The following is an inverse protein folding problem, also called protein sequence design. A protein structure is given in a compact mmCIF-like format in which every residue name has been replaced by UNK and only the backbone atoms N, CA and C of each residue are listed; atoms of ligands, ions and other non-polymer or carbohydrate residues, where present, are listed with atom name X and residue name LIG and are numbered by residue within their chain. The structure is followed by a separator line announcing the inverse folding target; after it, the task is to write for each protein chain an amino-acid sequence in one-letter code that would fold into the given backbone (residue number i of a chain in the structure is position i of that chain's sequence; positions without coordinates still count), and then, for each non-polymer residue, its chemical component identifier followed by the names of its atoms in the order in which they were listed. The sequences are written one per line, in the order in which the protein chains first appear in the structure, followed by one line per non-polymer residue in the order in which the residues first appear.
data_IF_750716555149
#
_entry.id   IF_750716555149
#
_cell.length_a   1.000
_cell.length_b   1.000
_cell.length_c   1.000
_cell.angle_alpha   90.00
_cell.angle_beta   90.00
_cell.angle_gamma   90.00
#
_symmetry.space_group_name_H-M   'P 1'
#
loop_
_entity.id
_entity.type
_entity.pdbx_description
1 polymer ?
#
# COMPACT_ATOMS: atom_id res chain seq x y z
N UNK A 1 -53.95 -11.82 11.95
CA UNK A 1 -53.00 -12.50 12.91
C UNK A 1 -51.47 -11.88 13.41
N UNK A 2 -51.21 -11.36 14.29
CA UNK A 2 -50.14 -10.64 15.03
C UNK A 2 -49.13 -11.95 15.75
N UNK A 3 -47.37 -12.20 14.39
CA UNK A 3 -46.55 -11.80 15.08
C UNK A 3 -45.64 -11.42 15.36
N UNK A 4 -45.24 -10.68 16.37
CA UNK A 4 -44.24 -9.88 16.93
C UNK A 4 -42.81 -10.49 16.94
N UNK A 5 -41.65 -9.87 16.54
CA UNK A 5 -40.35 -9.88 16.91
C UNK A 5 -39.34 -9.08 16.89
N UNK A 6 -39.55 -7.91 16.68
CA UNK A 6 -37.94 -7.82 18.29
C UNK A 6 -36.73 -6.96 17.41
N UNK A 7 -36.88 -5.69 17.50
CA UNK A 7 -35.77 -4.56 17.39
C UNK A 7 -34.94 -4.94 18.48
N UNK A 8 -33.70 -5.36 17.78
CA UNK A 8 -32.50 -5.07 18.82
C UNK A 8 -31.23 -3.93 18.52
N UNK A 9 -31.59 -3.08 18.91
CA UNK A 9 -31.12 -1.73 18.56
C UNK A 9 -29.72 -1.62 19.64
N UNK A 10 -28.72 -1.83 19.58
CA UNK A 10 -27.22 -1.91 20.14
C UNK A 10 -26.86 -0.14 19.94
N UNK A 11 -27.69 0.57 21.62
CA UNK A 11 -27.06 2.07 21.44
C UNK A 11 -26.14 1.61 22.19
N UNK A 12 -24.11 1.87 21.43
CA UNK A 12 -23.41 2.07 22.06
C UNK A 12 -23.24 3.18 22.80
N UNK A 13 -23.32 3.55 24.04
CA UNK A 13 -22.91 5.06 24.37
C UNK A 13 -21.06 4.80 24.47
N UNK A 14 -20.98 6.03 23.65
CA UNK A 14 -19.46 6.41 23.95
C UNK A 14 -19.40 7.86 24.84
N UNK A 15 -18.62 7.39 25.67
CA UNK A 15 -18.27 7.97 26.73
C UNK A 15 -16.93 8.70 26.18
N UNK A 16 -17.35 10.28 25.87
CA UNK A 16 -16.50 10.77 25.77
C UNK A 16 -15.60 11.20 27.35
N UNK A 17 -14.23 10.70 27.32
CA UNK A 17 -13.69 10.76 28.26
C UNK A 17 -12.88 12.06 28.39
N UNK A 18 -13.33 12.89 29.23
CA UNK A 18 -12.48 14.28 29.00
C UNK A 18 -11.01 13.50 29.68
N UNK A 19 -10.20 13.66 29.35
CA UNK A 19 -8.78 13.48 29.71
C UNK A 19 -8.71 14.87 30.21
N UNK A 20 -8.06 14.75 31.45
CA UNK A 20 -7.85 16.24 32.15
C UNK A 20 -6.24 16.51 31.58
N UNK A 21 -6.17 17.93 31.35
CA UNK A 21 -4.81 18.60 31.03
C UNK A 21 -3.75 17.81 32.14
N UNK A 22 -2.64 17.65 31.35
CA UNK A 22 -1.92 17.02 31.62
C UNK A 22 -1.25 17.94 33.22
N UNK A 23 -1.18 17.45 34.30
CA UNK A 23 -0.93 18.05 35.57
C UNK A 23 0.53 18.47 35.08
N UNK A 24 1.14 20.21 34.77
CA UNK A 24 2.05 20.60 35.09
C UNK A 24 2.66 19.90 36.23
N UNK A 25 3.80 18.84 35.73
CA UNK A 25 5.06 18.47 36.67
C UNK A 25 5.24 19.28 37.63
N UNK A 26 5.87 19.53 38.63
CA UNK A 26 6.69 20.16 39.76
C UNK A 26 8.13 19.75 39.51
N UNK A 27 8.91 20.61 38.06
CA UNK A 27 9.93 20.27 37.42
C UNK A 27 10.71 21.19 39.23
N UNK A 28 11.23 20.29 39.20
CA UNK A 28 12.92 20.59 40.10
C UNK A 28 14.01 21.44 39.25
N UNK A 29 13.84 22.63 40.10
CA UNK A 29 14.46 23.65 39.84
C UNK A 29 15.87 23.26 39.34
N UNK A 30 16.00 23.29 37.72
CA UNK A 30 17.99 23.21 37.56
C UNK A 30 18.25 24.20 37.99
N UNK A 31 19.60 24.44 37.39
CA UNK A 31 21.06 25.51 37.93
C UNK A 31 20.02 26.80 36.79
N UNK A 32 20.37 27.77 37.63
CA UNK A 32 19.97 29.19 37.19
C UNK A 32 21.49 30.36 36.98
N UNK A 33 21.26 30.77 35.81
CA UNK A 33 22.46 31.86 35.81
C UNK A 33 21.71 33.32 35.64
N UNK A 34 21.70 34.25 36.33
CA UNK A 34 21.02 35.60 36.37
C UNK A 34 22.43 36.26 35.95
N UNK A 35 22.78 36.90 34.82
CA UNK A 35 23.22 38.41 34.22
C UNK A 35 22.71 39.48 34.00
N UNK A 36 23.42 40.70 34.73
CA UNK A 36 22.35 42.14 34.47
C UNK A 36 23.57 42.92 34.00
N UNK A 37 22.98 44.13 32.74
CA UNK A 37 24.02 44.89 33.20
C UNK A 37 22.80 46.63 32.90
N UNK A 38 22.77 47.57 33.74
CA UNK A 38 22.31 48.11 33.69
C UNK A 38 20.68 47.85 34.16
N UNK A 39 19.77 48.21 33.50
CA UNK A 39 17.86 47.83 33.24
C UNK A 39 18.40 46.44 32.84
N UNK A 40 19.15 45.92 32.02
CA UNK A 40 18.98 44.57 30.98
C UNK A 40 19.38 43.46 31.83
N UNK A 41 18.15 42.52 32.09
CA UNK A 41 18.53 41.30 32.91
C UNK A 41 18.69 40.50 32.00
N UNK A 42 19.11 38.98 32.27
CA UNK A 42 19.36 38.24 31.21
C UNK A 42 19.30 36.55 32.16
N UNK A 43 18.54 35.89 32.22
CA UNK A 43 18.29 34.65 32.60
C UNK A 43 18.40 33.67 31.85
N UNK A 44 19.06 32.82 32.22
CA UNK A 44 19.59 31.56 31.80
C UNK A 44 19.43 30.16 32.57
N UNK A 45 18.07 29.62 32.27
CA UNK A 45 17.54 28.29 33.51
C UNK A 45 17.34 27.02 32.95
N UNK A 46 18.06 26.02 33.15
CA UNK A 46 17.49 24.69 32.47
C UNK A 46 16.89 24.16 33.69
N UNK A 47 16.25 22.93 33.17
CA UNK A 47 14.84 22.52 33.47
C UNK A 47 15.27 21.23 34.89
N UNK A 48 16.24 20.77 34.82
CA UNK A 48 16.94 19.58 35.51
C UNK A 48 18.92 20.07 35.22
N UNK A 49 19.46 19.72 36.89
CA UNK A 49 20.75 19.78 36.81
C UNK A 49 21.27 18.30 37.18
N UNK A 50 20.39 17.53 37.43
CA UNK A 50 20.76 16.01 37.03
C UNK A 50 20.11 15.72 36.40
N UNK A 51 20.55 14.81 34.76
CA UNK A 51 20.06 14.32 34.02
C UNK A 51 20.93 13.21 33.77
N UNK A 52 20.20 11.66 33.00
CA UNK A 52 20.61 10.67 32.80
C UNK A 52 21.15 10.89 31.02
N UNK A 53 21.63 10.38 30.89
CA UNK A 53 22.82 9.97 29.10
C UNK A 53 21.36 9.46 28.26
N UNK A 54 21.56 10.69 27.25
CA UNK A 54 20.51 10.54 26.45
C UNK A 54 18.90 10.97 26.85
N UNK A 55 18.75 11.24 27.88
CA UNK A 55 17.30 12.13 28.17
C UNK A 55 18.00 13.80 27.81
N UNK A 56 16.81 14.24 27.55
CA UNK A 56 16.63 15.89 26.65
C UNK A 56 15.99 16.74 28.15
N UNK A 57 17.04 17.80 28.15
CA UNK A 57 17.09 18.83 29.37
C UNK A 57 16.79 20.22 28.41
N UNK A 58 15.72 20.74 28.98
CA UNK A 58 15.55 22.24 28.08
C UNK A 58 16.24 23.39 28.86
N UNK A 59 16.79 24.06 27.72
CA UNK A 59 17.25 25.11 28.12
C UNK A 59 16.38 26.75 28.13
N UNK A 60 16.01 27.14 29.13
CA UNK A 60 15.11 28.60 28.59
C UNK A 60 16.39 29.55 28.69
N UNK A 61 16.58 30.36 27.90
CA UNK A 61 17.18 31.97 28.02
C UNK A 61 15.80 33.03 27.72
N UNK A 62 15.84 33.72 28.71
CA UNK A 62 15.16 34.51 29.18
C UNK A 62 15.61 36.06 29.26
N UNK A 63 15.42 37.08 28.47
CA UNK A 63 15.87 38.31 28.61
C UNK A 63 15.08 39.62 28.85
N UNK A 64 15.04 40.64 29.60
CA UNK A 64 14.19 41.57 29.98
C UNK A 64 14.97 42.86 29.43
N UNK A 65 14.77 43.68 28.23
CA UNK A 65 15.44 45.30 28.41
C UNK A 65 14.57 46.04 28.32
N UNK A 66 14.97 47.51 28.70
CA UNK A 66 14.06 48.51 28.20
C UNK A 66 13.28 48.83 26.14
N UNK A 67 12.69 49.36 26.07
CA UNK A 67 12.44 49.23 24.30
C UNK A 67 13.30 50.33 23.84
N UNK A 68 14.35 50.96 24.70
CA UNK A 68 15.32 51.79 24.11
C UNK A 68 16.76 51.22 23.85
N UNK A 69 16.33 49.51 24.36
CA UNK A 69 17.87 48.82 23.71
C UNK A 69 17.28 48.03 23.05
N UNK A 70 17.85 48.02 21.97
CA UNK A 70 18.19 46.80 20.96
C UNK A 70 19.02 45.60 21.69
N UNK A 71 18.15 44.70 21.61
CA UNK A 71 19.28 43.33 22.05
C UNK A 71 18.68 42.61 20.53
N UNK A 72 20.41 42.01 20.65
CA UNK A 72 20.39 40.71 19.85
C UNK A 72 20.84 39.39 20.88
N UNK A 73 19.58 38.23 20.20
CA UNK A 73 20.04 37.12 21.16
C UNK A 73 21.08 36.23 20.95
N UNK A 74 21.50 35.38 21.78
CA UNK A 74 22.77 34.73 21.36
C UNK A 74 22.39 34.03 20.52
N UNK A 75 23.43 33.54 19.56
CA UNK A 75 23.23 32.75 18.22
C UNK A 75 24.12 31.38 19.02
N UNK A 76 22.62 30.32 19.13
CA UNK A 76 23.24 28.82 19.15
C UNK A 76 23.15 28.19 17.73
N UNK A 77 23.77 27.39 17.80
CA UNK A 77 24.25 26.29 16.55
C UNK A 77 23.44 25.05 16.74
N UNK A 78 23.91 24.27 15.98
CA UNK A 78 23.33 22.86 15.69
C UNK A 78 24.29 22.36 17.52
N UNK A 79 25.12 22.29 18.02
CA UNK A 79 25.86 22.59 18.92
C UNK A 79 26.12 23.19 20.12
N UNK A 80 25.91 23.03 21.41
CA UNK A 80 26.17 24.09 22.44
C UNK A 80 27.10 23.54 23.29
N UNK A 81 28.15 23.37 23.18
CA UNK A 81 29.62 22.56 23.85
C UNK A 81 29.64 21.27 23.89
N UNK A 82 29.23 20.55 25.00
CA UNK A 82 29.37 19.02 25.01
C UNK A 82 27.49 18.83 24.54
N UNK A 83 27.07 19.54 24.31
CA UNK A 83 25.37 19.66 23.94
C UNK A 83 25.31 19.44 22.66
N UNK A 84 24.13 18.86 21.73
CA UNK A 84 23.19 18.99 20.48
C UNK A 84 21.94 19.25 21.07
N UNK A 85 22.15 19.97 20.06
CA UNK A 85 20.59 21.12 20.11
C UNK A 85 19.48 20.48 19.43
N UNK A 86 18.77 19.63 20.03
CA UNK A 86 17.77 18.88 18.93
C UNK A 86 16.69 20.06 18.76
N UNK A 87 16.25 20.72 18.83
CA UNK A 87 15.01 21.96 18.77
C UNK A 87 15.13 22.97 19.51
N UNK A 88 14.76 24.39 18.67
CA UNK A 88 15.28 25.54 18.46
C UNK A 88 13.60 25.93 18.43
N UNK A 89 12.76 26.91 19.70
CA UNK A 89 11.26 27.27 20.08
C UNK A 89 11.71 28.96 20.27
N UNK A 90 11.43 29.86 19.70
CA UNK A 90 11.53 31.05 19.77
C UNK A 90 10.13 31.87 19.60
N UNK A 91 9.37 31.58 20.62
CA UNK A 91 7.93 32.53 20.58
C UNK A 91 8.52 34.14 20.66
N UNK A 92 7.13 34.72 19.77
CA UNK A 92 7.35 36.22 19.54
C UNK A 92 7.59 36.84 20.67
N UNK A 93 8.23 37.93 20.59
CA UNK A 93 9.08 38.77 21.91
C UNK A 93 7.58 39.42 22.88
N UNK A 94 7.32 39.74 24.09
CA UNK A 94 6.53 40.10 25.00
C UNK A 94 6.47 41.46 25.31
N UNK A 95 5.59 42.13 25.04
CA UNK A 95 5.93 43.95 25.82
C UNK A 95 5.18 43.66 27.36
N UNK A 96 5.85 44.13 28.28
CA UNK A 96 5.72 44.08 29.71
C UNK A 96 5.74 45.33 30.14
N UNK A 97 5.74 45.76 31.04
CA UNK A 97 5.54 47.11 31.94
C UNK A 97 6.56 47.61 32.44
N UNK A 98 7.75 47.16 32.04
CA UNK A 98 9.33 47.39 32.50
C UNK A 98 9.89 47.28 31.32
N UNK A 99 9.30 47.11 30.11
CA UNK A 99 9.61 46.82 28.81
C UNK A 99 9.50 45.95 27.84
N UNK A 100 10.79 45.08 26.88
CA UNK A 100 10.33 43.95 26.34
C UNK A 100 11.12 42.47 26.82
N UNK A 101 10.36 41.32 26.86
CA UNK A 101 10.84 40.37 27.63
C UNK A 101 11.06 39.47 25.90
N UNK A 102 12.12 38.78 25.57
CA UNK A 102 12.60 38.10 24.62
C UNK A 102 12.70 36.63 25.82
N UNK A 103 12.08 35.31 25.29
CA UNK A 103 12.26 33.88 25.64
C UNK A 103 12.74 32.75 24.58
N UNK A 104 13.38 32.40 24.70
CA UNK A 104 14.68 31.21 23.81
C UNK A 104 14.19 30.10 24.49
N UNK A 105 13.32 28.93 23.84
CA UNK A 105 13.63 27.89 24.36
C UNK A 105 14.47 26.51 23.51
N UNK A 106 15.64 25.63 24.12
CA UNK A 106 16.47 24.75 23.36
C UNK A 106 16.22 23.33 24.26
N UNK A 107 15.74 22.48 23.07
CA UNK A 107 15.75 21.25 23.84
C UNK A 107 17.36 20.86 23.19
N UNK A 108 17.77 20.51 24.39
CA UNK A 108 19.37 19.77 24.14
C UNK A 108 19.33 18.59 25.00
N UNK A 109 20.48 18.11 24.27
CA UNK A 109 20.69 16.13 24.21
C UNK A 109 22.55 15.99 24.38
N UNK A 110 22.71 14.93 24.99
CA UNK A 110 24.41 14.74 25.18
C UNK A 110 24.66 13.06 25.45
N UNK A 111 25.55 12.87 24.79
CA UNK A 111 25.62 10.77 24.93
C UNK A 111 26.91 11.44 25.86
N UNK A 112 27.75 12.25 26.37
CA UNK A 112 28.90 12.27 27.10
C UNK A 112 28.43 12.01 28.19
N UNK A 113 28.87 11.14 29.47
CA UNK A 113 28.73 11.33 31.48
C UNK A 113 29.34 12.76 31.91
N UNK A 114 28.83 12.45 33.11
CA UNK A 114 29.59 13.68 33.86
C UNK A 114 29.83 14.93 34.14
N UNK A 115 30.11 16.05 35.16
CA UNK A 115 30.18 17.08 35.24
C UNK A 115 30.13 17.95 33.77
N UNK A 116 29.02 18.11 33.17
CA UNK A 116 28.81 18.76 31.86
C UNK A 116 29.15 20.48 32.01
N UNK A 117 29.34 21.05 31.28
CA UNK A 117 29.26 22.52 31.28
C UNK A 117 28.09 23.06 30.18
N UNK A 118 27.52 23.88 30.28
CA UNK A 118 26.95 24.72 29.56
C UNK A 118 27.53 25.84 29.23
N UNK A 119 28.16 26.10 27.82
CA UNK A 119 28.92 27.36 27.66
C UNK A 119 28.44 28.77 27.91
N UNK A 120 28.99 29.83 28.13
CA UNK A 120 28.19 31.37 28.33
C UNK A 120 27.76 31.65 27.12
N UNK A 121 26.82 32.10 27.05
CA UNK A 121 25.82 32.77 26.01
C UNK A 121 26.25 34.22 26.50
N UNK A 122 26.94 34.58 25.21
CA UNK A 122 26.74 36.40 25.16
C UNK A 122 25.59 37.23 24.52
N UNK A 123 25.34 37.90 24.73
CA UNK A 123 24.31 39.06 23.94
C UNK A 123 24.71 40.32 23.54
N UNK A 124 24.27 40.96 22.33
CA UNK A 124 24.79 41.99 22.35
C UNK A 124 23.62 43.52 22.34
N UNK A 125 24.10 44.34 23.21
CA UNK A 125 22.77 45.09 23.67
C UNK A 125 23.62 46.34 22.66
N UNK A 126 22.55 47.62 22.47
CA UNK A 126 22.76 48.90 21.69
C UNK A 126 21.88 49.79 22.49
N UNK A 127 22.76 50.06 23.25
CA UNK A 127 21.85 51.62 23.90
C UNK A 127 21.50 52.84 23.11
N UNK A 128 20.54 52.86 22.72
CA UNK A 128 20.18 53.83 21.61
C UNK A 128 19.86 55.49 22.57
N UNK A 129 20.28 55.33 23.89
CA UNK A 129 19.61 56.36 24.92
C UNK A 129 21.14 57.66 24.76
N UNK A 130 22.03 57.12 24.11
CA UNK A 130 23.06 57.66 24.21
C UNK A 130 23.82 57.89 22.54
N UNK A 131 24.42 59.07 22.62
CA UNK A 131 25.00 59.38 20.99
C UNK A 131 26.37 59.64 21.02
N UNK A 132 27.51 58.94 20.41
CA UNK A 132 27.02 57.95 19.38
C UNK A 132 26.30 56.61 20.37
N UNK A 133 25.59 55.73 19.50
CA UNK A 133 24.94 54.40 20.29
C UNK A 133 25.80 53.31 21.15
N UNK A 134 25.75 53.32 22.36
CA UNK A 134 27.08 52.69 23.15
C UNK A 134 26.17 51.18 22.96
N UNK A 135 27.71 49.96 22.81
CA UNK A 135 27.36 49.00 22.49
C UNK A 135 27.84 48.07 23.68
N UNK A 136 27.11 47.65 24.26
CA UNK A 136 27.75 46.77 25.68
C UNK A 136 27.63 45.04 25.21
N UNK A 137 28.06 43.97 26.01
CA UNK A 137 28.16 42.70 25.49
C UNK A 137 27.71 42.21 27.32
N UNK A 138 26.67 41.22 27.22
CA UNK A 138 26.10 40.77 28.39
C UNK A 138 26.38 38.93 28.03
N UNK A 139 27.22 38.40 29.04
CA UNK A 139 27.73 37.45 29.07
C UNK A 139 26.78 36.61 29.98
N UNK A 140 26.26 35.36 30.20
CA UNK A 140 25.62 34.57 31.66
C UNK A 140 27.26 33.77 32.12
N UNK A 141 26.90 33.42 32.94
CA UNK A 141 27.48 32.24 33.81
C UNK A 141 27.67 30.79 33.17
N UNK A 142 28.38 30.29 33.09
CA UNK A 142 28.63 28.38 32.45
C UNK A 142 27.72 28.05 33.35
N UNK A 143 26.90 27.33 33.07
CA UNK A 143 26.22 26.14 34.02
C UNK A 143 26.70 25.07 33.96
N UNK A 144 26.87 24.36 35.00
CA UNK A 144 27.24 22.85 35.01
C UNK A 144 26.12 22.10 35.47
N UNK A 145 26.01 20.70 35.13
CA UNK A 145 24.61 19.89 34.50
C UNK A 145 25.83 18.44 35.26
N UNK A 146 25.17 17.47 35.86
CA UNK A 146 25.56 16.77 36.44
C UNK A 146 24.82 15.51 35.14
N UNK A 147 25.55 14.29 34.51
CA UNK A 147 25.15 13.67 33.16
C UNK A 147 24.98 12.28 33.82
N UNK A 148 24.31 11.71 34.75
CA UNK A 148 24.83 10.40 35.14
C UNK A 148 24.75 9.31 33.96
N UNK A 149 25.91 8.61 34.00
CA UNK A 149 25.83 7.23 33.43
C UNK A 149 24.57 6.13 33.69
N UNK A 150 23.72 5.79 33.00
CA UNK A 150 23.17 4.16 32.81
C UNK A 150 23.81 3.15 33.57
N UNK A 151 25.61 2.97 33.10
CA UNK A 151 26.45 1.64 33.37
C UNK A 151 27.10 2.54 34.17
N UNK A 152 26.66 3.47 34.99
CA UNK A 152 27.78 4.24 35.87
C UNK A 152 28.87 5.17 35.19
N UNK A 153 29.63 6.13 36.04
CA UNK A 153 30.48 6.73 35.79
C UNK A 153 31.96 6.22 35.41
N UNK A 154 31.83 5.20 36.36
CA UNK A 154 33.20 4.49 36.66
C UNK A 154 33.18 2.79 36.05
N UNK A 155 32.33 2.75 35.72
CA UNK A 155 31.85 1.50 34.95
C UNK A 155 33.28 1.00 34.22
N UNK A 156 33.74 -0.23 33.95
CA UNK A 156 35.06 -0.25 33.79
C UNK A 156 34.58 -1.93 33.03
N UNK A 157 35.39 -1.84 31.55
CA UNK A 157 35.57 -2.70 30.45
C UNK A 157 35.02 -4.02 31.24
N UNK A 158 35.77 -4.43 32.39
CA UNK A 158 35.04 -5.53 32.84
C UNK A 158 33.39 -5.64 33.53
N UNK A 159 33.33 -4.33 33.67
CA UNK A 159 31.39 -4.78 34.27
C UNK A 159 30.68 -4.79 32.71
N UNK A 160 30.77 -4.44 31.87
CA UNK A 160 30.28 -4.99 30.63
C UNK A 160 29.91 -6.44 30.03
N UNK A 161 28.84 -6.83 30.37
CA UNK A 161 28.34 -7.90 30.46
C UNK A 161 28.47 -8.50 28.81
N UNK A 162 28.42 -9.61 28.84
CA UNK A 162 28.79 -10.25 27.56
C UNK A 162 27.13 -9.97 26.88
N UNK A 163 27.47 -9.97 25.50
CA UNK A 163 26.45 -9.74 25.06
C UNK A 163 25.34 -11.07 25.09
N UNK A 164 23.86 -10.69 25.41
CA UNK A 164 23.01 -12.08 26.09
C UNK A 164 22.89 -13.05 24.63
N UNK A 165 23.15 -13.93 24.72
CA UNK A 165 22.85 -15.53 23.71
C UNK A 165 21.21 -15.09 22.71
N UNK A 166 21.25 -15.70 22.19
CA UNK A 166 20.11 -15.27 21.55
C UNK A 166 18.82 -16.30 22.06
N UNK A 167 17.89 -15.81 22.67
CA UNK A 167 16.80 -16.70 23.24
C UNK A 167 16.17 -17.34 21.93
N UNK A 168 16.34 -18.89 22.30
CA UNK A 168 15.55 -19.49 21.59
C UNK A 168 14.23 -19.52 21.93
N UNK A 169 13.37 -18.78 20.56
CA UNK A 169 11.87 -18.97 20.88
C UNK A 169 11.41 -20.48 20.24
N UNK A 170 10.76 -20.95 21.02
CA UNK A 170 10.15 -22.47 20.06
C UNK A 170 9.32 -21.82 19.11
N UNK A 171 9.81 -22.08 18.22
CA UNK A 171 9.28 -22.14 16.18
C UNK A 171 8.40 -23.28 16.58
N UNK A 172 7.40 -23.21 17.38
CA UNK A 172 6.17 -24.01 16.66
C UNK A 172 5.84 -23.67 15.74
N UNK A 173 6.53 -24.76 14.80
CA UNK A 173 6.79 -24.41 13.72
C UNK A 173 6.98 -25.84 12.04
N UNK A 174 8.20 -26.14 12.93
CA UNK A 174 8.95 -26.99 11.73
C UNK A 174 8.31 -28.17 11.59
N UNK A 175 7.01 -28.66 12.14
CA UNK A 175 6.24 -29.49 11.49
C UNK A 175 4.60 -28.66 11.73
N UNK A 176 4.26 -27.56 11.17
CA UNK A 176 2.82 -26.93 11.45
C UNK A 176 2.39 -27.05 9.88
N UNK A 177 3.40 -27.23 8.68
CA UNK A 177 3.37 -27.77 7.86
C UNK A 177 2.86 -28.96 7.23
N UNK A 178 3.28 -29.59 7.69
CA UNK A 178 2.67 -31.32 7.80
C UNK A 178 0.93 -31.42 7.34
N UNK A 179 0.51 -31.06 8.26
CA UNK A 179 -1.03 -31.13 7.90
C UNK A 179 -1.50 -30.25 6.53
N UNK A 180 -1.17 -29.18 5.97
CA UNK A 180 -1.09 -28.35 5.10
C UNK A 180 -0.76 -29.10 3.83
N UNK A 181 0.83 -29.70 4.27
CA UNK A 181 1.48 -30.70 2.69
C UNK A 181 0.62 -32.02 2.36
N UNK A 182 -0.13 -32.55 3.69
CA UNK A 182 -0.73 -33.64 3.64
C UNK A 182 -2.28 -33.34 3.03
N UNK A 183 -2.91 -31.92 3.81
CA UNK A 183 -3.70 -32.10 2.67
C UNK A 183 -4.09 -31.28 1.17
N UNK A 184 -3.02 -30.89 1.02
CA UNK A 184 -2.87 -30.85 -0.17
C UNK A 184 -2.14 -31.99 -1.46
N UNK A 185 -1.58 -32.61 -0.81
CA UNK A 185 -1.28 -34.45 -1.28
C UNK A 185 -3.51 -35.09 -1.44
N UNK A 186 -3.79 -35.25 -0.60
CA UNK A 186 -4.85 -35.40 -0.56
C UNK A 186 -5.84 -34.76 -1.32
N UNK A 187 -5.71 -33.33 -1.76
CA UNK A 187 -6.75 -32.63 -2.51
C UNK A 187 -6.15 -33.08 -4.55
N UNK A 188 -4.84 -33.34 -4.37
CA UNK A 188 -4.43 -33.83 -5.90
C UNK A 188 -4.67 -34.87 -6.12
N UNK A 189 -4.85 -35.95 -4.97
CA UNK A 189 -5.48 -37.32 -4.64
C UNK A 189 -7.02 -37.20 -5.52
N UNK A 190 -7.67 -36.66 -5.15
CA UNK A 190 -8.86 -35.93 -5.28
C UNK A 190 -8.79 -35.90 -6.76
N UNK A 191 -8.16 -34.95 -6.96
CA UNK A 191 -8.36 -34.26 -8.62
C UNK A 191 -8.04 -35.34 -9.24
N UNK A 192 -6.74 -36.53 -8.76
CA UNK A 192 -6.69 -36.76 -9.75
C UNK A 192 -7.58 -38.22 -10.35
N UNK A 193 -8.37 -38.81 -9.18
CA UNK A 193 -9.44 -39.78 -8.85
C UNK A 193 -10.64 -39.37 -9.83
N UNK A 194 -10.64 -37.76 -9.47
CA UNK A 194 -11.89 -37.10 -10.25
C UNK A 194 -11.71 -37.11 -11.82
N UNK A 195 -10.50 -36.88 -12.01
CA UNK A 195 -10.34 -37.08 -13.44
C UNK A 195 -10.06 -38.24 -13.75
N UNK A 196 -10.06 -39.08 -13.52
CA UNK A 196 -9.62 -40.38 -13.60
C UNK A 196 -10.97 -41.27 -13.64
N UNK A 197 -12.39 -40.92 -13.09
CA UNK A 197 -13.64 -41.72 -12.76
C UNK A 197 -14.12 -40.75 -14.29
N UNK A 198 -13.71 -39.25 -13.88
CA UNK A 198 -14.43 -38.85 -15.54
C UNK A 198 -14.02 -39.08 -17.03
N UNK A 199 -12.22 -39.73 -17.27
CA UNK A 199 -11.91 -40.22 -18.05
C UNK A 199 -12.72 -41.66 -17.84
N UNK A 200 -12.91 -42.28 -17.33
CA UNK A 200 -13.56 -43.76 -17.00
C UNK A 200 -15.43 -43.72 -17.04
N UNK A 201 -15.74 -42.78 -17.12
CA UNK A 201 -17.33 -42.29 -17.15
C UNK A 201 -17.67 -41.92 -18.75
N UNK A 202 -16.25 -41.58 -19.50
CA UNK A 202 -16.31 -41.23 -20.82
C UNK A 202 -15.91 -43.13 -21.55
N UNK A 203 -16.04 -43.59 -21.29
CA UNK A 203 -16.33 -44.96 -21.81
C UNK A 203 -17.76 -45.15 -21.46
N UNK A 204 -18.29 -45.88 -22.58
CA UNK A 204 -19.74 -46.13 -22.53
C UNK A 204 -20.42 -44.63 -22.40
N UNK A 205 -21.06 -44.28 -22.97
CA UNK A 205 -21.91 -43.47 -23.94
C UNK A 205 -21.91 -42.61 -25.00
N UNK A 206 -21.28 -43.27 -25.79
CA UNK A 206 -21.31 -42.23 -26.79
C UNK A 206 -22.78 -41.92 -27.35
N UNK A 207 -23.14 -40.55 -26.35
CA UNK A 207 -24.00 -39.56 -27.44
C UNK A 207 -22.76 -38.89 -28.63
N UNK A 208 -24.70 -38.56 -29.69
CA UNK A 208 -23.29 -38.71 -30.51
C UNK A 208 -22.63 -36.90 -30.48
N UNK A 209 -21.51 -36.61 -30.65
CA UNK A 209 -20.76 -35.76 -30.57
C UNK A 209 -21.76 -34.42 -31.29
N UNK A 210 -22.18 -33.70 -30.06
CA UNK A 210 -23.05 -32.25 -30.73
C UNK A 210 -22.16 -31.82 -31.59
N UNK A 211 -22.79 -31.30 -33.12
CA UNK A 211 -21.72 -30.96 -33.49
C UNK A 211 -21.39 -28.96 -33.36
N UNK A 212 -20.06 -28.87 -33.56
CA UNK A 212 -19.69 -27.50 -32.91
C UNK A 212 -20.80 -26.74 -33.38
N UNK A 213 -21.20 -26.58 -34.59
CA UNK A 213 -22.20 -25.48 -34.69
C UNK A 213 -23.64 -25.00 -33.68
N UNK A 214 -23.64 -26.65 -33.69
CA UNK A 214 -25.22 -26.74 -32.80
C UNK A 214 -24.85 -26.74 -31.41
N UNK A 215 -23.78 -26.72 -30.82
CA UNK A 215 -23.34 -26.24 -29.46
C UNK A 215 -23.60 -24.87 -29.46
N UNK A 216 -22.73 -24.12 -30.43
CA UNK A 216 -22.55 -22.64 -30.09
C UNK A 216 -24.05 -22.26 -30.53
N UNK A 217 -24.81 -22.68 -31.61
CA UNK A 217 -26.47 -21.87 -31.69
C UNK A 217 -26.89 -22.00 -30.26
N UNK A 218 -26.97 -23.28 -29.21
CA UNK A 218 -27.54 -23.32 -28.54
C UNK A 218 -27.09 -22.48 -27.14
N UNK A 219 -25.86 -22.60 -27.34
CA UNK A 219 -24.75 -21.50 -25.93
C UNK A 219 -25.30 -20.19 -26.38
N UNK A 220 -25.41 -19.56 -27.79
CA UNK A 220 -25.47 -18.21 -28.31
C UNK A 220 -27.47 -17.73 -28.05
N UNK A 221 -27.95 -18.69 -27.91
CA UNK A 221 -29.28 -18.78 -27.82
C UNK A 221 -29.76 -18.79 -26.51
N UNK A 222 -29.03 -19.59 -25.40
CA UNK A 222 -29.22 -19.35 -24.26
C UNK A 222 -28.56 -18.28 -23.61
N UNK A 223 -27.24 -17.30 -24.15
CA UNK A 223 -26.83 -16.07 -23.98
C UNK A 223 -27.76 -15.12 -24.08
N UNK A 224 -28.35 -15.12 -25.17
CA UNK A 224 -29.32 -13.95 -25.43
C UNK A 224 -31.13 -13.93 -24.46
N UNK A 225 -31.19 -15.44 -24.10
CA UNK A 225 -32.22 -15.50 -23.65
C UNK A 225 -32.47 -14.48 -21.90
N UNK A 226 -30.97 -14.43 -21.60
CA UNK A 226 -30.40 -13.82 -20.44
C UNK A 226 -30.45 -12.43 -20.26
N UNK A 227 -30.80 -12.03 -21.41
CA UNK A 227 -31.16 -10.04 -21.56
C UNK A 227 -30.02 -9.25 -20.82
N UNK A 228 -28.46 -9.98 -21.17
CA UNK A 228 -27.72 -9.44 -19.88
C UNK A 228 -27.19 -8.29 -20.41
N UNK A 229 -27.19 -7.49 -21.52
CA UNK A 229 -27.41 -5.76 -22.02
C UNK A 229 -27.85 -4.92 -21.56
N UNK A 230 -29.21 -5.76 -20.89
CA UNK A 230 -30.56 -4.62 -20.59
C UNK A 230 -30.67 -4.61 -19.35
N UNK A 231 -30.06 -5.28 -18.70
CA UNK A 231 -29.82 -5.53 -16.92
C UNK A 231 -28.53 -4.45 -16.78
N UNK A 232 -27.56 -4.52 -17.57
CA UNK A 232 -26.45 -3.36 -17.51
C UNK A 232 -25.60 -4.11 -17.54
N UNK A 233 -25.47 -5.48 -17.32
CA UNK A 233 -24.37 -6.70 -17.53
C UNK A 233 -23.44 -6.45 -18.44
N UNK A 234 -23.06 -5.65 -19.08
CA UNK A 234 -22.49 -5.33 -20.65
C UNK A 234 -20.72 -6.33 -20.61
N UNK A 235 -20.50 -5.91 -19.49
CA UNK A 235 -19.11 -6.84 -19.52
C UNK A 235 -19.33 -8.34 -19.45
N UNK A 236 -20.19 -8.71 -18.71
CA UNK A 236 -20.50 -10.58 -18.42
C UNK A 236 -20.89 -10.70 -19.78
N UNK A 237 -21.69 -9.60 -20.67
CA UNK A 237 -22.12 -10.40 -21.95
C UNK A 237 -20.71 -10.53 -23.04
N UNK A 238 -19.60 -9.37 -22.84
CA UNK A 238 -18.88 -9.86 -24.12
C UNK A 238 -17.92 -10.65 -23.63
N UNK A 239 -17.59 -11.29 -22.18
CA UNK A 239 -16.67 -12.16 -21.94
C UNK A 239 -17.71 -13.53 -21.72
N UNK A 240 -19.16 -13.88 -22.31
CA UNK A 240 -19.40 -14.56 -22.04
C UNK A 240 -19.51 -15.54 -23.86
N UNK A 241 -19.92 -13.92 -24.58
CA UNK A 241 -19.83 -14.01 -26.21
C UNK A 241 -19.09 -14.29 -26.69
N UNK A 242 -17.41 -13.77 -26.19
CA UNK A 242 -16.25 -13.95 -26.64
C UNK A 242 -15.95 -15.56 -26.29
N UNK A 243 -16.31 -16.16 -25.36
CA UNK A 243 -15.74 -17.86 -25.09
C UNK A 243 -16.50 -18.23 -26.02
N UNK A 244 -17.68 -18.45 -26.20
CA UNK A 244 -18.68 -18.95 -27.30
C UNK A 244 -18.16 -19.41 -28.39
N UNK A 245 -17.45 -17.75 -29.33
CA UNK A 245 -16.90 -17.91 -30.21
C UNK A 245 -15.55 -18.74 -30.28
N UNK A 246 -14.57 -18.31 -29.43
CA UNK A 246 -13.54 -18.91 -28.68
C UNK A 246 -13.71 -20.89 -29.08
N UNK A 247 -14.55 -20.80 -28.52
CA UNK A 247 -14.87 -22.40 -28.34
C UNK A 247 -15.13 -23.13 -28.99
N UNK A 248 -15.89 -22.35 -30.14
CA UNK A 248 -16.86 -22.45 -31.36
C UNK A 248 -15.46 -22.86 -32.30
N UNK A 249 -14.58 -21.85 -32.39
CA UNK A 249 -13.22 -21.97 -33.32
C UNK A 249 -12.55 -23.35 -32.97
N UNK A 250 -12.10 -23.44 -31.79
CA UNK A 250 -10.91 -24.58 -31.34
C UNK A 250 -11.99 -25.79 -31.48
N UNK A 251 -13.20 -26.14 -31.44
CA UNK A 251 -13.87 -27.57 -31.72
C UNK A 251 -14.09 -27.26 -33.19
N UNK A 252 -14.61 -26.22 -34.01
CA UNK A 252 -14.45 -26.56 -35.44
C UNK A 252 -13.00 -26.64 -36.27
N UNK A 253 -12.03 -25.58 -35.89
CA UNK A 253 -10.92 -25.84 -36.58
C UNK A 253 -10.13 -26.37 -35.79
N UNK A 254 -9.69 -26.63 -34.58
CA UNK A 254 -8.79 -27.67 -33.82
C UNK A 254 -7.71 -26.28 -33.12
N UNK A 255 -8.04 -24.75 -33.22
CA UNK A 255 -7.42 -24.06 -32.80
C UNK A 255 -7.31 -24.17 -31.22
N UNK A 256 -6.34 -24.14 -30.05
CA UNK A 256 -6.02 -23.98 -28.92
C UNK A 256 -6.61 -22.56 -28.15
N UNK A 257 -7.70 -22.13 -28.25
CA UNK A 257 -8.07 -20.64 -28.31
C UNK A 257 -7.84 -20.55 -26.66
N UNK A 258 -7.93 -21.18 -25.27
CA UNK A 258 -8.27 -20.94 -23.93
C UNK A 258 -6.94 -20.45 -23.16
N UNK A 259 -6.13 -21.07 -23.82
CA UNK A 259 -4.65 -20.80 -23.25
C UNK A 259 -3.67 -19.52 -24.11
N UNK A 260 -4.21 -19.06 -25.64
CA UNK A 260 -3.46 -17.89 -26.49
C UNK A 260 -4.28 -16.24 -25.52
N UNK A 261 -3.25 -15.42 -25.52
CA UNK A 261 -3.51 -14.23 -25.79
C UNK A 261 -4.53 -14.12 -27.02
N UNK A 262 -5.09 -12.97 -27.17
CA UNK A 262 -5.79 -12.35 -28.27
C UNK A 262 -5.07 -11.92 -29.75
N UNK A 263 -4.28 -11.63 -29.56
CA UNK A 263 -2.92 -11.78 -30.67
C UNK A 263 -2.24 -12.81 -31.07
N UNK A 264 -2.34 -13.85 -30.31
CA UNK A 264 -1.76 -15.36 -30.58
C UNK A 264 -2.73 -15.90 -31.17
N UNK A 265 -4.46 -16.05 -30.84
CA UNK A 265 -5.40 -16.50 -31.42
C UNK A 265 -5.78 -15.92 -32.66
N UNK A 266 -5.59 -15.04 -32.56
CA UNK A 266 -6.54 -13.85 -34.11
C UNK A 266 -4.40 -14.56 -35.13
N UNK A 267 -3.57 -14.49 -34.60
CA UNK A 267 -2.43 -15.18 -35.65
C UNK A 267 -2.06 -16.56 -36.21
N UNK A 268 -3.45 -17.54 -34.79
CA UNK A 268 -3.37 -18.74 -35.37
C UNK A 268 -4.49 -18.80 -36.37
N UNK A 269 -5.27 -18.19 -36.22
CA UNK A 269 -6.62 -17.95 -37.10
C UNK A 269 -6.28 -17.59 -38.25
N UNK A 270 -5.52 -16.96 -38.58
CA UNK A 270 -4.78 -16.22 -39.78
C UNK A 270 -4.29 -16.96 -41.05
N UNK A 271 -3.42 -18.18 -40.18
CA UNK A 271 -2.76 -19.26 -40.34
C UNK A 271 -3.64 -20.30 -41.08
N UNK A 272 -5.06 -20.75 -40.86
CA UNK A 272 -6.00 -21.69 -41.07
C UNK A 272 -6.41 -21.34 -42.32
N UNK A 273 -6.49 -21.88 -43.55
CA UNK A 273 -6.90 -21.72 -44.52
C UNK A 273 -8.66 -21.86 -45.05
N UNK A 274 -8.90 -22.75 -44.29
CA UNK A 274 -10.37 -22.93 -43.64
C UNK A 274 -11.23 -22.07 -42.95
N UNK A 275 -10.80 -20.60 -42.38
CA UNK A 275 -11.36 -19.73 -42.60
C UNK A 275 -11.49 -18.35 -42.97
N UNK A 276 -12.19 -18.31 -43.86
CA UNK A 276 -12.32 -17.05 -45.02
C UNK A 276 -11.60 -15.38 -44.33
N UNK A 277 -11.33 -14.74 -45.53
CA UNK A 277 -10.61 -13.83 -44.95
C UNK A 277 -11.57 -12.82 -44.48
N UNK A 278 -12.64 -12.73 -44.63
CA UNK A 278 -13.50 -11.95 -44.29
C UNK A 278 -13.99 -12.18 -43.66
N UNK A 279 -13.93 -13.16 -42.53
CA UNK A 279 -14.49 -13.91 -41.48
C UNK A 279 -13.45 -13.73 -39.99
N UNK A 280 -12.12 -13.93 -40.74
CA UNK A 280 -10.89 -13.43 -39.56
C UNK A 280 -11.13 -11.84 -39.62
N UNK A 281 -11.34 -10.85 -40.62
CA UNK A 281 -11.56 -9.73 -40.37
C UNK A 281 -12.62 -9.35 -39.12
N UNK A 282 -13.48 -9.73 -39.17
CA UNK A 282 -14.61 -9.73 -38.56
C UNK A 282 -14.52 -10.44 -36.81
N UNK A 283 -13.41 -11.26 -37.03
CA UNK A 283 -13.36 -11.92 -35.92
C UNK A 283 -12.51 -11.38 -35.12
N UNK A 284 -11.50 -10.36 -35.92
CA UNK A 284 -10.21 -9.84 -35.24
C UNK A 284 -10.67 -8.31 -34.61
N UNK A 285 -11.98 -7.85 -35.38
CA UNK A 285 -13.13 -6.28 -35.37
C UNK A 285 -13.24 -6.85 -33.90
N UNK A 286 -14.15 -8.09 -33.62
CA UNK A 286 -14.99 -8.39 -32.17
C UNK A 286 -14.08 -8.61 -31.20
N UNK A 287 -13.08 -9.24 -31.73
CA UNK A 287 -12.17 -9.83 -29.98
C UNK A 287 -11.82 -8.50 -29.77
N UNK A 288 -11.24 -7.97 -30.57
CA UNK A 288 -10.88 -6.46 -29.96
C UNK A 288 -11.54 -5.39 -29.26
N UNK A 289 -12.78 -5.65 -29.43
CA UNK A 289 -13.79 -4.89 -29.25
C UNK A 289 -13.75 -5.27 -27.82
N UNK A 290 -14.06 -6.95 -27.52
CA UNK A 290 -14.46 -7.56 -26.79
C UNK A 290 -13.34 -7.27 -25.35
N UNK A 291 -12.04 -7.08 -25.63
CA UNK A 291 -11.24 -7.06 -25.00
C UNK A 291 -10.72 -5.25 -24.64
N UNK A 292 -11.55 -4.19 -25.06
CA UNK A 292 -12.00 -3.10 -24.74
C UNK A 292 -12.87 -3.06 -23.60
N UNK A 293 -13.85 -3.89 -23.61
CA UNK A 293 -14.63 -3.84 -22.60
C UNK A 293 -14.39 -4.16 -21.32
N UNK A 294 -13.88 -5.59 -21.50
CA UNK A 294 -12.57 -6.34 -20.51
C UNK A 294 -12.36 -5.83 -19.81
N UNK A 295 -10.74 -4.85 -20.30
CA UNK A 295 -9.71 -4.47 -19.63
C UNK A 295 -9.58 -3.03 -19.76
N UNK A 296 -10.43 -2.24 -20.96
CA UNK A 296 -10.43 -1.01 -20.73
C UNK A 296 -11.84 -0.18 -20.31
N UNK A 297 -12.58 -0.87 -19.78
CA UNK A 297 -14.16 -0.39 -19.42
C UNK A 297 -14.65 0.09 -20.47
N UNK A 298 -14.50 0.15 -21.60
CA UNK A 298 -15.55 0.92 -22.22
C UNK A 298 -16.78 0.49 -22.45
N UNK A 299 -17.65 1.10 -22.37
CA UNK A 299 -19.13 1.32 -22.47
C UNK A 299 -19.73 1.10 -23.81
N UNK A 300 -19.99 -0.21 -24.41
CA UNK A 300 -20.78 -0.44 -25.71
C UNK A 300 -22.05 0.36 -25.77
N UNK A 301 -22.21 0.70 -26.71
CA UNK A 301 -23.87 0.77 -26.92
C UNK A 301 -24.67 -0.20 -26.90
N UNK A 302 -25.97 0.17 -26.76
CA UNK A 302 -26.46 -1.12 -26.93
C UNK A 302 -27.14 -1.77 -28.36
N UNK A 303 -27.25 -0.89 -28.98
CA UNK A 303 -26.58 -1.00 -30.76
C UNK A 303 -25.91 -1.71 -31.25
N UNK A 304 -24.61 -2.01 -30.72
CA UNK A 304 -22.90 -2.48 -30.98
C UNK A 304 -23.31 -3.34 -30.37
N UNK A 305 -23.62 -4.00 -28.97
CA UNK A 305 -23.93 -4.91 -28.59
C UNK A 305 -24.79 -5.83 -29.36
N UNK A 306 -25.57 -5.89 -29.90
CA UNK A 306 -26.85 -6.14 -30.72
C UNK A 306 -25.99 -6.18 -32.15
N UNK A 307 -25.07 -5.40 -32.84
CA UNK A 307 -24.37 -6.42 -34.01
C UNK A 307 -23.27 -6.78 -33.49
N UNK A 308 -22.76 -6.89 -32.35
CA UNK A 308 -21.83 -7.86 -31.90
C UNK A 308 -22.17 -9.35 -32.11
N UNK A 309 -23.34 -9.43 -31.34
CA UNK A 309 -24.21 -10.10 -31.35
C UNK A 309 -23.98 -11.39 -32.66
N UNK A 310 -25.41 -10.16 -33.58
CA UNK A 310 -25.50 -10.87 -34.91
C UNK A 310 -24.60 -11.06 -35.82
N UNK A 311 -23.74 -10.58 -35.29
CA UNK A 311 -22.31 -10.88 -36.15
C UNK A 311 -21.20 -12.40 -35.90
N UNK A 312 -21.58 -12.80 -34.44
CA UNK A 312 -20.93 -13.53 -33.59
C UNK A 312 -22.12 -14.85 -34.21
N UNK A 313 -23.00 -14.60 -34.41
CA UNK A 313 -23.80 -15.62 -35.09
C UNK A 313 -23.97 -16.00 -36.81
N UNK A 314 -23.73 -14.97 -37.15
CA UNK A 314 -23.86 -15.20 -38.61
C UNK A 314 -22.64 -15.74 -39.13
N UNK A 315 -21.02 -15.71 -38.11
CA UNK A 315 -20.23 -16.21 -38.38
C UNK A 315 -20.21 -18.03 -37.73
N UNK A 316 -21.14 -18.24 -36.90
CA UNK A 316 -21.05 -19.26 -36.92
C UNK A 316 -21.54 -20.30 -37.86
N UNK A 317 -22.41 -19.62 -38.48
CA UNK A 317 -23.75 -20.26 -39.70
C UNK A 317 -23.18 -19.97 -40.92
N UNK A 318 -22.19 -18.58 -40.85
CA UNK A 318 -21.53 -19.45 -42.31
C UNK A 318 -20.71 -20.32 -42.49
N UNK A 319 -20.28 -20.41 -41.14
CA UNK A 319 -18.70 -21.33 -40.88
C UNK A 319 -19.08 -22.88 -41.12
N UNK A 320 -20.78 -23.00 -40.49
CA UNK A 320 -21.26 -24.43 -40.60
C UNK A 320 -20.86 -25.06 -41.81
N UNK A 321 -20.43 -26.25 -41.76
CA UNK A 321 -19.98 -27.29 -42.73
C UNK A 321 -21.48 -27.79 -43.69
N UNK A 322 -21.17 -27.50 -44.48
CA UNK A 322 -22.74 -28.27 -45.91
C UNK A 322 -22.66 -30.00 -45.46
N UNK A 323 -22.96 -30.47 -44.91
CA UNK A 323 -23.56 -31.85 -44.28
C UNK A 323 -23.78 -32.87 -45.41
N UNK A 324 -24.13 -32.11 -46.72
CA UNK A 324 -23.93 -32.89 -47.96
C UNK A 324 -22.54 -33.11 -48.96
N UNK A 325 -21.73 -32.50 -48.42
CA UNK A 325 -19.93 -33.11 -49.10
C UNK A 325 -19.51 -34.00 -48.61
N UNK A 326 -19.77 -34.25 -46.98
CA UNK A 326 -19.05 -35.29 -46.22
C UNK A 326 -19.96 -36.82 -46.64
N UNK A 327 -20.83 -37.02 -46.65
CA UNK A 327 -21.38 -38.30 -46.94
C UNK A 327 -21.48 -39.20 -48.18
N UNK A 328 -20.25 -38.99 -48.96
CA UNK A 328 -19.79 -39.90 -50.22
C UNK A 328 -18.51 -40.58 -49.56
N UNK A 329 -18.67 -42.33 -49.68
CA UNK A 329 -17.59 -42.88 -49.13
C UNK A 329 -16.81 -42.93 -50.33
N UNK A 330 -15.48 -43.23 -50.48
CA UNK A 330 -14.40 -42.79 -51.44
C UNK A 330 -14.94 -44.71 -51.87
N UNK A 331 -14.78 -44.75 -53.37
CA UNK A 331 -15.28 -45.68 -54.38
C UNK A 331 -14.06 -47.19 -53.81
N UNK A 332 -14.52 -48.60 -53.45
CA UNK A 332 -13.48 -49.67 -53.11
C UNK A 332 -12.65 -49.95 -54.24
N UNK A 333 -11.52 -49.55 -53.81
CA UNK A 333 -10.37 -49.95 -54.88
C UNK A 333 -10.08 -51.63 -55.03
N UNK A 334 -10.73 -51.44 -56.46
CA UNK A 334 -10.31 -52.95 -57.07
C UNK A 334 -9.00 -53.97 -56.48
N UNK A 335 -8.87 -54.65 -55.61
CA UNK A 335 -7.75 -55.49 -55.71
C UNK A 335 -7.68 -56.30 -57.12
N UNK A 336 -7.02 -56.23 -57.97
CA UNK A 336 -6.44 -57.30 -58.98
C UNK A 336 -5.53 -58.17 -58.42
N UNK A 337 -6.16 -59.37 -58.11
CA UNK A 337 -5.02 -60.44 -57.42
C UNK A 337 -4.25 -61.05 -58.64
N UNK A 338 -2.98 -61.47 -58.31
CA UNK A 338 -1.97 -62.69 -58.98
C UNK A 338 -2.80 -63.78 -58.79
N UNK A 339 -3.15 -64.40 -60.44
CA UNK A 339 -2.66 -66.04 -60.74
C UNK A 339 -2.31 -66.01 -61.70
N UNK A 340 -1.65 -67.01 -62.32
CA UNK A 340 -1.12 -68.14 -63.60
C UNK A 340 -0.04 -66.82 -64.27
#
# INVERSE_FOLDING_TARGET
MTRWTLVLVIMTATCAGCRPPAAEAETEAGPESVAAAGDVRMTVRLDAGDIVVGEPVTLTVELVAPPQIDVTMPAVGETLGPFSVRSAHTPPDVPEAAGRRWVHRYELDTFAAGALTVPTLTTRLVDRRVEPAAETRLASDPLVVTVASVVGVDATAADLRDIKGGVDVPIAGERAWMPLAAAALLLVGIIAAWQWWRRRGRETVSEPPVPPHVWARRALDALEAERLVETGAVEVFYVRLSDIVRQYIERRFGLTAPEQTTDEFLRAARADTRLAVGHQELLASFLRAADLVKFARHEPTATESVSAFASARSFVDETTPDDRVAADPPAPALAAGAAS
#
